data_IF_795605216592
#
_entry.id   IF_795605216592
#
_cell.length_a   1.000
_cell.length_b   1.000
_cell.length_c   1.000
_cell.angle_alpha   90.00
_cell.angle_beta   90.00
_cell.angle_gamma   90.00
#
_symmetry.space_group_name_H-M   'P 1'
#
loop_
_entity.id
_entity.type
_entity.pdbx_description
1 polymer ?
#
# COMPACT_ATOMS: atom_id res chain seq x y z
N UNK A 1 4.79 -22.62 16.34
CA UNK A 1 4.01 -22.89 16.68
C UNK A 1 3.52 -24.15 16.86
N UNK A 2 3.19 -25.04 17.91
CA UNK A 2 3.42 -26.45 18.59
C UNK A 2 1.95 -26.74 18.34
N UNK A 3 1.62 -28.15 18.13
CA UNK A 3 0.61 -28.41 17.99
C UNK A 3 -0.47 -28.10 18.92
N UNK A 4 -0.37 -28.80 20.09
CA UNK A 4 -1.43 -27.84 21.32
C UNK A 4 -1.83 -26.69 20.81
N UNK A 5 -0.53 -25.35 20.66
CA UNK A 5 -0.85 -24.16 20.02
C UNK A 5 -2.38 -24.05 19.40
N UNK A 6 -1.66 -25.00 18.07
CA UNK A 6 -2.87 -24.90 17.50
C UNK A 6 -4.11 -25.38 17.33
N UNK A 7 -4.05 -26.37 18.34
CA UNK A 7 -5.43 -26.83 19.16
C UNK A 7 -6.20 -25.73 20.00
N UNK A 8 -5.53 -25.25 20.31
CA UNK A 8 -6.28 -24.01 21.09
C UNK A 8 -6.60 -22.62 20.46
N UNK A 9 -6.18 -22.51 19.61
CA UNK A 9 -6.66 -21.87 18.75
C UNK A 9 -7.61 -21.69 18.14
N UNK A 10 -7.77 -23.15 17.52
CA UNK A 10 -8.71 -23.73 16.79
C UNK A 10 -10.08 -24.00 17.48
N UNK A 11 -10.16 -23.86 18.85
CA UNK A 11 -11.16 -24.43 19.79
C UNK A 11 -11.44 -22.55 19.91
N UNK A 12 -10.71 -21.87 20.09
CA UNK A 12 -10.97 -20.32 20.21
C UNK A 12 -12.15 -19.85 18.89
N UNK A 13 -11.64 -20.01 17.71
CA UNK A 13 -12.24 -20.19 16.92
C UNK A 13 -13.30 -20.91 16.73
N UNK A 14 -13.89 -22.26 16.94
CA UNK A 14 -15.27 -22.58 16.90
C UNK A 14 -16.22 -21.64 18.20
N UNK A 15 -15.14 -21.60 19.17
CA UNK A 15 -16.17 -20.81 20.25
C UNK A 15 -16.73 -19.57 19.52
N UNK A 16 -15.91 -18.91 18.81
CA UNK A 16 -16.62 -17.42 17.96
C UNK A 16 -17.49 -17.50 17.52
N UNK A 17 -17.54 -18.39 16.42
CA UNK A 17 -18.04 -19.28 14.96
C UNK A 17 -19.50 -19.24 15.61
N UNK A 18 -19.90 -20.24 16.55
CA UNK A 18 -20.83 -20.33 17.42
C UNK A 18 -21.63 -19.42 17.90
N UNK A 19 -20.94 -18.47 18.38
CA UNK A 19 -21.49 -17.42 19.24
C UNK A 19 -21.99 -16.45 18.27
N UNK A 20 -21.51 -16.34 17.28
CA UNK A 20 -22.22 -15.48 16.10
C UNK A 20 -23.64 -15.98 15.25
N UNK A 21 -23.41 -17.30 15.44
CA UNK A 21 -24.25 -17.90 14.83
C UNK A 21 -25.60 -18.02 15.69
N UNK A 22 -25.55 -17.66 16.95
CA UNK A 22 -26.26 -17.65 18.21
C UNK A 22 -26.88 -16.27 18.16
N UNK A 23 -25.91 -15.49 17.99
CA UNK A 23 -26.32 -14.16 17.65
C UNK A 23 -27.41 -13.70 16.72
N UNK A 24 -26.84 -14.37 15.12
CA UNK A 24 -28.06 -14.13 13.81
C UNK A 24 -28.77 -15.14 14.22
N UNK A 25 -29.08 -15.95 15.04
CA UNK A 25 -30.67 -16.79 15.49
C UNK A 25 -31.06 -15.93 16.31
N UNK A 26 -30.86 -14.75 17.03
CA UNK A 26 -31.46 -14.04 18.09
C UNK A 26 -32.06 -13.22 17.21
N UNK A 27 -30.99 -12.34 16.14
CA UNK A 27 -31.78 -11.47 15.39
C UNK A 27 -32.69 -11.91 14.60
N UNK A 28 -32.77 -13.11 13.99
CA UNK A 28 -34.26 -13.41 12.99
C UNK A 28 -35.40 -13.61 13.83
N UNK A 29 -35.71 -13.78 15.02
CA UNK A 29 -36.38 -14.10 15.55
C UNK A 29 -37.37 -12.70 16.12
N UNK A 30 -36.30 -11.35 15.72
CA UNK A 30 -36.65 -10.24 15.85
C UNK A 30 -36.71 -9.15 15.03
N UNK A 31 -36.32 -9.67 13.73
CA UNK A 31 -36.05 -8.92 12.66
C UNK A 31 -35.82 -9.64 11.45
N UNK A 32 -36.74 -9.59 10.38
CA UNK A 32 -36.40 -10.31 8.80
C UNK A 32 -35.27 -10.04 8.44
N UNK A 33 -34.37 -10.69 8.85
CA UNK A 33 -33.08 -10.61 7.77
C UNK A 33 -33.25 -11.53 6.86
N UNK A 34 -32.93 -10.83 5.76
CA UNK A 34 -32.17 -10.02 5.11
C UNK A 34 -32.83 -8.83 4.82
N UNK A 35 -34.09 -8.96 4.41
CA UNK A 35 -35.24 -7.56 4.20
C UNK A 35 -35.07 -6.31 4.86
N UNK A 36 -35.09 -6.53 6.17
CA UNK A 36 -34.89 -5.44 6.50
C UNK A 36 -33.27 -5.41 7.39
N UNK A 37 -32.37 -4.12 7.31
CA UNK A 37 -31.40 -3.74 8.16
C UNK A 37 -31.78 -3.48 9.17
N UNK A 38 -30.63 -3.81 10.32
CA UNK A 38 -30.71 -4.15 11.28
C UNK A 38 -30.45 -2.67 12.03
N UNK A 39 -30.39 -1.35 12.76
CA UNK A 39 -30.15 -0.25 12.47
C UNK A 39 -29.27 -0.43 13.91
N UNK A 40 -27.79 0.05 13.66
CA UNK A 40 -26.77 0.10 14.65
C UNK A 40 -26.85 0.95 15.99
N UNK A 41 -27.64 1.79 16.00
CA UNK A 41 -27.76 2.58 16.89
C UNK A 41 -28.72 2.17 18.03
N UNK A 42 -29.42 0.71 18.34
CA UNK A 42 -30.01 0.49 19.51
C UNK A 42 -29.38 -0.61 19.97
N UNK A 43 -28.40 -1.24 19.24
CA UNK A 43 -27.40 -2.08 20.25
C UNK A 43 -25.72 -1.91 19.91
N UNK A 44 -24.85 -2.55 20.97
CA UNK A 44 -23.66 -2.36 20.53
C UNK A 44 -23.06 -3.04 19.93
N UNK A 45 -22.34 -3.01 18.57
CA UNK A 45 -21.79 -4.08 17.63
C UNK A 45 -20.59 -5.03 18.17
N UNK A 46 -20.46 -6.04 17.74
CA UNK A 46 -18.90 -6.68 17.58
C UNK A 46 -17.98 -6.13 17.36
N UNK A 47 -16.97 -5.38 18.24
CA UNK A 47 -15.90 -4.63 18.01
C UNK A 47 -14.49 -5.33 17.31
N UNK A 48 -14.10 -5.01 16.36
CA UNK A 48 -12.68 -5.38 15.93
C UNK A 48 -12.03 -5.39 17.44
N UNK A 49 -10.57 -6.63 17.40
CA UNK A 49 -10.02 -6.17 18.67
C UNK A 49 -9.57 -4.86 18.85
N UNK A 50 -9.10 -4.37 19.57
CA UNK A 50 -8.62 -2.85 19.79
C UNK A 50 -6.84 -3.18 19.78
N UNK A 51 -6.25 -1.89 19.21
CA UNK A 51 -5.26 -2.03 18.95
C UNK A 51 -4.61 -2.98 17.36
N UNK A 52 -5.72 -3.66 16.79
CA UNK A 52 -5.83 -4.79 15.97
C UNK A 52 -5.42 -3.95 14.26
N UNK A 53 -6.46 -2.91 13.89
CA UNK A 53 -5.94 -1.84 13.25
C UNK A 53 -5.04 -0.87 13.85
N UNK A 54 -3.83 -0.87 13.40
CA UNK A 54 -2.89 0.26 14.16
C UNK A 54 -3.59 1.58 13.69
N UNK A 55 -2.34 2.26 14.13
CA UNK A 55 -2.97 4.25 13.69
C UNK A 55 -2.25 4.03 13.14
N UNK A 56 -2.37 5.86 12.05
CA UNK A 56 -1.65 6.37 11.32
C UNK A 56 -0.04 6.44 11.82
N UNK A 57 0.05 7.46 12.92
CA UNK A 57 1.45 7.27 13.59
C UNK A 57 2.03 6.12 13.37
N UNK A 58 1.88 4.81 13.72
CA UNK A 58 3.06 3.58 13.66
C UNK A 58 3.06 3.12 12.21
N UNK A 59 2.00 3.19 11.08
CA UNK A 59 2.46 3.27 9.50
C UNK A 59 3.37 4.94 9.06
N UNK A 60 3.43 5.65 10.11
CA UNK A 60 4.13 7.07 9.74
C UNK A 60 5.77 6.68 9.92
N UNK A 61 5.53 5.96 11.12
CA UNK A 61 7.13 5.55 11.51
C UNK A 61 7.30 4.70 11.22
N UNK A 62 6.70 3.54 10.66
CA UNK A 62 7.52 1.94 10.31
C UNK A 62 7.46 2.18 8.58
N UNK A 63 7.06 3.21 7.88
CA UNK A 63 7.35 3.51 6.74
C UNK A 63 8.48 4.69 6.63
N UNK A 64 8.96 5.08 7.41
CA UNK A 64 9.41 6.71 7.39
C UNK A 64 9.03 7.63 6.45
N UNK A 65 7.77 7.58 6.63
CA UNK A 65 6.56 7.96 5.46
C UNK A 65 6.84 9.95 5.42
N UNK A 66 7.68 10.62 6.76
CA UNK A 66 8.17 11.95 6.63
C UNK A 66 9.14 11.89 6.23
N UNK A 67 10.32 11.22 5.39
CA UNK A 67 11.65 11.20 4.87
C UNK A 67 11.26 10.93 3.05
N UNK A 68 10.61 9.69 3.22
CA UNK A 68 10.12 9.12 2.16
C UNK A 68 9.15 9.71 0.89
N UNK A 69 8.12 10.32 1.44
CA UNK A 69 6.94 10.89 1.05
C UNK A 69 6.80 12.34 1.86
N UNK A 70 6.97 13.65 0.48
CA UNK A 70 7.72 14.57 0.81
C UNK A 70 6.24 15.83 1.10
N UNK A 71 4.59 15.26 0.19
CA UNK A 71 3.85 15.82 0.49
C UNK A 71 2.85 14.76 2.08
N UNK A 72 2.41 16.21 2.74
CA UNK A 72 1.50 15.71 3.83
C UNK A 72 0.43 14.93 3.43
N UNK A 73 -0.28 15.53 2.78
CA UNK A 73 -1.71 14.76 2.34
C UNK A 73 -1.86 13.20 1.58
N UNK A 74 -0.31 13.31 0.85
CA UNK A 74 0.14 11.82 0.43
C UNK A 74 0.47 10.94 1.21
N UNK A 75 1.30 11.44 2.36
CA UNK A 75 1.41 10.70 3.50
C UNK A 75 0.72 10.31 4.17
N UNK A 76 -0.26 11.21 4.84
CA UNK A 76 -2.00 10.83 5.62
C UNK A 76 -2.69 9.44 4.45
N UNK A 77 -2.71 9.99 3.23
CA UNK A 77 -3.58 8.92 2.54
C UNK A 77 -2.76 7.69 2.30
N UNK A 78 -1.43 7.77 2.32
CA UNK A 78 -1.04 6.67 2.41
C UNK A 78 -0.62 5.79 3.51
N UNK A 79 -0.80 6.02 5.30
CA UNK A 79 -1.23 5.87 6.15
C UNK A 79 -2.38 5.24 6.55
N UNK A 80 -3.57 6.09 5.88
CA UNK A 80 -5.18 5.48 5.95
C UNK A 80 -5.06 4.43 5.22
N UNK A 81 -4.80 4.05 3.81
CA UNK A 81 -4.63 2.62 3.11
C UNK A 81 -4.02 1.75 3.42
N UNK A 82 -2.62 1.89 4.59
CA UNK A 82 -1.97 1.30 5.37
C UNK A 82 -2.77 0.43 7.06
N UNK A 83 -3.47 1.25 7.37
CA UNK A 83 -4.60 1.10 7.68
C UNK A 83 -5.57 0.21 7.43
N UNK A 84 -5.88 0.83 6.36
CA UNK A 84 -6.76 -0.29 5.28
C UNK A 84 -6.80 -1.53 5.09
N UNK A 85 -5.27 -1.93 4.65
CA UNK A 85 -4.79 -3.31 5.43
C UNK A 85 -4.54 -3.84 5.95
N UNK A 86 -4.86 -3.22 7.32
CA UNK A 86 -4.97 -4.08 8.19
C UNK A 86 -6.56 -4.26 8.32
N UNK A 87 -7.34 -4.02 8.02
CA UNK A 87 -8.65 -4.45 8.37
C UNK A 87 -9.15 -5.42 7.03
N UNK A 88 -8.03 -5.51 5.92
CA UNK A 88 -8.46 -6.50 4.43
C UNK A 88 -7.04 -7.76 5.42
N UNK A 89 -6.23 -7.50 5.98
CA UNK A 89 -5.35 -8.63 6.24
C UNK A 89 -6.39 -9.10 7.86
N UNK A 90 -7.20 -8.57 8.73
CA UNK A 90 -7.85 -8.78 9.27
C UNK A 90 -9.21 -10.32 9.35
N UNK A 91 -9.80 -9.26 8.21
CA UNK A 91 -11.00 -10.01 7.33
C UNK A 91 -10.45 -11.44 6.45
N UNK A 92 -9.65 -11.31 5.99
CA UNK A 92 -8.71 -12.40 5.06
C UNK A 92 -8.20 -13.80 5.80
N UNK A 93 -7.35 -13.19 6.94
CA UNK A 93 -7.21 -14.43 8.09
C UNK A 93 -7.72 -14.85 8.89
N UNK A 94 -8.82 -13.93 9.44
CA UNK A 94 -9.83 -14.53 10.45
C UNK A 94 -11.76 -14.72 10.04
N UNK A 95 -11.61 -13.72 9.10
CA UNK A 95 -13.40 -14.50 8.79
C UNK A 95 -13.39 -15.44 7.04
N UNK A 96 -14.13 -16.38 7.84
CA UNK A 96 -14.28 -17.05 6.41
C UNK A 96 -15.37 -16.96 5.53
N UNK A 97 -14.96 -16.31 4.74
CA UNK A 97 -15.62 -15.27 3.64
C UNK A 97 -15.62 -16.77 2.33
N UNK A 98 -16.93 -16.53 1.79
CA UNK A 98 -17.51 -17.68 0.64
C UNK A 98 -17.76 -16.86 -0.73
N UNK A 99 -17.57 -17.85 -2.06
CA UNK A 99 -18.04 -17.43 -3.19
C UNK A 99 -17.35 -16.14 -3.44
N UNK A 100 -18.21 -15.38 -4.67
CA UNK A 100 -17.45 -13.96 -4.83
C UNK A 100 -17.23 -13.21 -4.36
N UNK A 101 -17.80 -13.11 -3.11
CA UNK A 101 -17.97 -11.39 -1.82
C UNK A 101 -16.02 -12.25 -1.88
N UNK A 102 -15.88 -13.54 -1.24
CA UNK A 102 -14.06 -13.63 -0.98
C UNK A 102 -13.11 -12.87 -2.01
N UNK A 103 -13.36 -13.32 -3.51
CA UNK A 103 -12.97 -12.86 -4.58
C UNK A 103 -12.74 -11.42 -4.82
N UNK A 104 -13.91 -10.46 -4.53
CA UNK A 104 -14.14 -9.21 -4.49
C UNK A 104 -13.69 -8.36 -3.60
N UNK A 105 -13.53 -9.04 -2.03
CA UNK A 105 -12.50 -8.44 -1.36
C UNK A 105 -11.46 -8.51 -1.82
N UNK A 106 -10.52 -10.10 -1.78
CA UNK A 106 -9.52 -10.11 -2.40
C UNK A 106 -8.65 -8.91 -3.02
N UNK A 107 -9.77 -8.90 -4.45
CA UNK A 107 -9.43 -8.11 -5.17
C UNK A 107 -9.50 -6.39 -4.64
N UNK A 108 -10.09 -6.30 -3.92
CA UNK A 108 -10.15 -4.43 -3.07
C UNK A 108 -8.70 -4.94 -2.76
N UNK A 109 -8.25 -5.80 -1.70
CA UNK A 109 -6.90 -5.98 -0.93
C UNK A 109 -5.69 -5.64 -2.00
N UNK A 110 -5.31 -6.38 -3.06
CA UNK A 110 -4.97 -6.15 -4.09
C UNK A 110 -4.85 -4.69 -5.00
N UNK A 111 -5.95 -3.81 -4.95
CA UNK A 111 -5.77 -2.62 -5.47
C UNK A 111 -4.90 -1.73 -4.45
N UNK A 112 -5.91 -1.84 -3.12
CA UNK A 112 -5.24 -1.12 -2.35
C UNK A 112 -3.79 -1.19 -1.87
N UNK A 113 -2.87 -2.50 -2.10
CA UNK A 113 -1.90 -2.74 -1.98
C UNK A 113 -0.62 -2.21 -2.89
N UNK A 114 -1.66 -2.53 -4.58
CA UNK A 114 -0.95 -1.48 -5.59
C UNK A 114 -1.19 -0.22 -5.50
N UNK A 115 -2.11 0.47 -5.14
CA UNK A 115 -1.95 1.95 -4.73
C UNK A 115 -1.26 2.88 -3.47
N UNK A 116 -1.11 1.89 -3.04
CA UNK A 116 0.44 1.88 -1.83
C UNK A 116 1.34 1.52 -2.17
N UNK A 117 1.83 1.24 -2.92
CA UNK A 117 3.45 0.65 -3.99
C UNK A 117 3.71 1.83 -4.86
N UNK A 118 2.27 2.31 -5.69
CA UNK A 118 2.61 3.18 -6.30
C UNK A 118 2.93 4.70 -5.64
N UNK A 119 2.16 5.04 -4.90
CA UNK A 119 2.48 6.02 -4.21
C UNK A 119 3.74 6.23 -3.68
N UNK A 120 4.29 5.30 -2.57
CA UNK A 120 5.43 5.37 -2.48
C UNK A 120 6.69 5.06 -3.42
N UNK A 121 6.72 4.99 -4.73
CA UNK A 121 7.69 4.96 -5.61
C UNK A 121 7.85 6.30 -6.48
N UNK A 122 6.35 6.97 -7.03
CA UNK A 122 5.72 8.31 -7.90
C UNK A 122 6.69 9.55 -6.37
N UNK A 123 6.16 9.04 -5.61
CA UNK A 123 6.33 9.86 -4.05
C UNK A 123 7.86 10.38 -3.81
N UNK A 124 8.82 9.06 -3.84
CA UNK A 124 10.11 8.92 -3.93
C UNK A 124 10.76 9.90 -5.22
N UNK A 125 10.47 9.36 -6.28
CA UNK A 125 10.80 9.65 -7.43
C UNK A 125 10.41 11.60 -8.00
N UNK A 126 9.42 11.74 -7.53
CA UNK A 126 9.24 13.02 -7.11
C UNK A 126 9.93 14.13 -6.17
N UNK A 127 10.13 13.51 -4.88
CA UNK A 127 11.40 14.11 -3.92
C UNK A 127 12.66 14.12 -5.17
N UNK A 128 12.94 12.61 -5.50
CA UNK A 128 14.67 13.24 -6.50
C UNK A 128 14.56 14.24 -7.70
N UNK A 129 13.60 14.36 -8.16
CA UNK A 129 13.37 15.31 -9.00
C UNK A 129 13.75 16.53 -8.55
N UNK A 130 12.55 16.96 -7.42
CA UNK A 130 12.97 18.27 -7.02
C UNK A 130 14.65 18.50 -6.65
N UNK A 131 15.52 17.81 -6.39
CA UNK A 131 16.34 18.13 -6.35
C UNK A 131 17.02 18.62 -8.55
N UNK A 132 16.94 18.51 -8.94
CA UNK A 132 17.06 18.81 -10.59
C UNK A 132 16.66 20.33 -11.25
N UNK A 133 15.47 20.52 -10.21
CA UNK A 133 14.22 21.92 -10.26
C UNK A 133 15.08 23.28 -9.37
N UNK A 134 15.50 24.08 -9.80
CA UNK A 134 16.11 25.38 -9.97
C UNK A 134 15.63 26.11 -9.74
N UNK A 135 15.70 27.76 -9.54
CA UNK A 135 14.98 28.98 -9.33
C UNK A 135 14.90 29.53 -11.14
N UNK A 136 15.40 29.05 -11.98
CA UNK A 136 15.76 29.21 -12.94
C UNK A 136 15.23 28.33 -13.95
N UNK A 137 14.78 27.34 -13.14
CA UNK A 137 14.02 26.34 -14.43
C UNK A 137 14.69 24.69 -14.19
N UNK A 138 14.30 23.90 -15.27
CA UNK A 138 15.25 22.72 -14.90
C UNK A 138 17.04 22.37 -14.98
N UNK A 139 17.67 21.78 -14.46
CA UNK A 139 19.49 21.85 -14.92
C UNK A 139 19.62 21.95 -16.27
N UNK A 140 20.22 22.94 -16.92
CA UNK A 140 20.57 22.72 -17.96
C UNK A 140 21.35 21.16 -18.55
N UNK A 141 21.94 20.52 -17.61
CA UNK A 141 22.52 19.16 -18.25
C UNK A 141 21.81 17.96 -18.13
N UNK A 142 20.38 18.59 -18.27
CA UNK A 142 19.11 17.05 -17.46
C UNK A 142 19.22 15.84 -18.92
N UNK A 143 19.72 16.06 -20.11
CA UNK A 143 19.81 15.26 -21.52
C UNK A 143 20.85 14.36 -21.35
N UNK A 144 22.37 14.63 -20.92
CA UNK A 144 23.07 13.74 -20.77
C UNK A 144 23.34 13.27 -19.58
N UNK A 145 22.70 13.34 -18.23
CA UNK A 145 22.99 13.12 -17.01
C UNK A 145 22.36 12.39 -16.30
N UNK A 146 23.02 11.07 -16.01
CA UNK A 146 23.01 9.86 -16.03
C UNK A 146 21.98 9.76 -14.47
N UNK A 147 22.31 10.66 -13.59
CA UNK A 147 21.34 10.80 -12.39
C UNK A 147 19.99 11.65 -12.00
N UNK A 148 19.91 12.19 -13.76
CA UNK A 148 18.39 12.81 -13.78
C UNK A 148 17.31 11.90 -13.73
N UNK A 149 16.35 12.63 -12.56
CA UNK A 149 14.97 12.02 -12.63
C UNK A 149 13.94 13.06 -13.48
N UNK A 150 13.05 12.43 -14.44
CA UNK A 150 11.86 13.60 -15.40
C UNK A 150 10.83 13.70 -14.00
N UNK A 151 10.29 14.83 -14.57
CA UNK A 151 9.53 15.43 -14.09
C UNK A 151 7.94 13.87 -13.80
N UNK A 152 7.93 13.95 -12.50
CA UNK A 152 6.73 13.14 -12.05
C UNK A 152 5.35 13.11 -12.26
N UNK A 153 5.22 14.30 -12.94
CA UNK A 153 3.46 15.10 -12.46
C UNK A 153 2.73 13.84 -13.53
N UNK A 154 3.39 13.59 -14.69
CA UNK A 154 2.31 12.55 -15.85
C UNK A 154 2.82 11.58 -15.26
N UNK A 155 3.34 10.44 -14.94
CA UNK A 155 4.14 8.99 -14.98
C UNK A 155 2.94 8.26 -14.43
N UNK A 156 2.66 7.44 -15.34
CA UNK A 156 2.45 6.18 -14.74
C UNK A 156 2.90 5.27 -14.09
N UNK A 157 1.99 4.24 -13.56
CA UNK A 157 2.46 3.50 -12.58
C UNK A 157 3.98 2.74 -13.07
N UNK A 158 3.68 1.76 -14.12
CA UNK A 158 4.41 1.43 -14.70
C UNK A 158 5.90 1.86 -15.23
N UNK A 159 5.72 3.41 -15.66
CA UNK A 159 6.80 3.89 -16.28
C UNK A 159 8.00 4.47 -15.02
N UNK A 160 6.98 4.67 -13.91
CA UNK A 160 7.52 4.93 -12.31
C UNK A 160 8.36 3.72 -11.68
N UNK A 161 8.03 2.46 -12.03
CA UNK A 161 8.30 1.02 -11.65
C UNK A 161 9.89 1.03 -12.62
N UNK A 162 9.92 1.25 -13.91
CA UNK A 162 10.86 0.94 -15.21
C UNK A 162 11.75 2.59 -14.51
N UNK A 163 11.75 3.43 -14.30
CA UNK A 163 12.37 4.33 -13.23
C UNK A 163 13.46 4.18 -12.36
N UNK A 164 12.45 3.76 -11.20
CA UNK A 164 12.85 2.79 -10.01
C UNK A 164 14.05 1.74 -9.93
N UNK A 165 13.78 0.92 -10.87
CA UNK A 165 14.63 0.07 -11.77
C UNK A 165 15.95 0.12 -12.27
N UNK A 166 15.49 1.26 -13.47
CA UNK A 166 16.89 1.40 -14.00
C UNK A 166 17.40 2.50 -13.02
N UNK A 167 16.83 3.57 -12.45
CA UNK A 167 18.10 4.38 -11.73
C UNK A 167 17.92 4.19 -9.89
N UNK A 168 16.86 3.63 -9.51
CA UNK A 168 17.66 2.91 -7.97
C UNK A 168 18.12 1.99 -7.89
N UNK A 169 18.01 1.21 -8.81
CA UNK A 169 18.55 -0.74 -8.80
C UNK A 169 17.57 -1.42 -7.88
N UNK A 170 16.10 -1.28 -8.38
CA UNK A 170 15.38 -2.58 -8.09
C UNK A 170 15.62 -3.70 -8.76
N UNK A 171 15.91 -4.86 -7.47
CA UNK A 171 16.33 -6.26 -8.30
C UNK A 171 14.88 -6.52 -9.48
N UNK A 172 16.06 -7.53 -10.21
CA UNK A 172 14.70 -7.78 -11.63
C UNK A 172 13.47 -8.49 -11.24
N UNK A 173 13.25 -9.33 -9.65
CA UNK A 173 12.60 -10.03 -8.81
C UNK A 173 11.07 -9.30 -8.49
N UNK A 174 11.85 -7.97 -7.99
CA UNK A 174 11.14 -7.17 -7.61
C UNK A 174 10.22 -6.29 -8.68
N UNK A 175 10.84 -5.97 -9.40
CA UNK A 175 10.37 -5.10 -10.69
C UNK A 175 8.93 -6.06 -11.10
N UNK A 176 9.31 -7.22 -11.84
CA UNK A 176 8.47 -8.46 -12.17
C UNK A 176 7.32 -8.41 -11.50
N UNK A 177 7.75 -8.34 -10.29
CA UNK A 177 6.03 -8.53 -8.86
C UNK A 177 5.51 -7.23 -9.11
N UNK A 178 6.32 -5.89 -9.05
CA UNK A 178 5.06 -4.93 -9.13
C UNK A 178 4.76 -4.25 -10.21
N UNK A 179 5.45 -5.06 -11.47
CA UNK A 179 5.07 -5.23 -13.19
C UNK A 179 2.85 -6.21 -12.77
N UNK A 180 3.65 -7.04 -12.48
CA UNK A 180 2.26 -8.52 -12.42
C UNK A 180 1.13 -7.73 -11.53
N UNK A 181 1.55 -6.79 -10.22
CA UNK A 181 0.17 -6.44 -9.80
C UNK A 181 -0.35 -5.51 -10.35
N UNK A 182 0.15 -4.31 -10.87
CA UNK A 182 -0.18 -3.39 -11.68
C UNK A 182 -1.13 -3.72 -12.88
N UNK A 183 -0.58 -5.13 -13.32
CA UNK A 183 -1.57 -5.78 -14.49
C UNK A 183 -2.68 -6.28 -14.21
N UNK A 184 -2.87 -6.91 -12.75
CA UNK A 184 -4.02 -7.40 -11.97
C UNK A 184 -4.84 -5.80 -11.68
N UNK A 185 -4.22 -5.20 -11.33
CA UNK A 185 -5.08 -3.94 -11.30
C UNK A 185 -5.74 -2.98 -11.87
N UNK A 186 -4.73 -3.04 -13.32
CA UNK A 186 -5.61 -2.34 -14.31
C UNK A 186 -6.49 -3.29 -15.01
N UNK A 187 -7.18 -4.35 -14.97
CA UNK A 187 -8.06 -5.49 -16.04
C UNK A 187 -8.94 -4.90 -14.76
N UNK A 188 -9.64 -4.33 -13.81
CA UNK A 188 -10.76 -3.68 -12.85
C UNK A 188 -11.43 -3.24 -13.75
N UNK A 189 -12.08 -4.06 -14.82
CA UNK A 189 -13.26 -2.97 -15.20
C UNK A 189 -14.15 -4.48 -15.45
N UNK A 190 -15.62 -3.65 -14.70
CA UNK A 190 -16.18 -4.63 -15.06
C UNK A 190 -17.28 -5.16 -16.18
N UNK A 191 -16.80 -3.99 -17.54
CA UNK A 191 -17.40 -4.44 -19.05
C UNK A 191 -16.41 -5.34 -19.08
N UNK A 192 -15.37 -5.92 -18.56
CA UNK A 192 -14.50 -7.11 -19.00
C UNK A 192 -15.12 -8.22 -18.64
N UNK A 193 -16.26 -8.73 -19.39
CA UNK A 193 -17.13 -9.57 -19.69
C UNK A 193 -16.42 -11.10 -19.75
N UNK A 194 -15.53 -11.25 -20.91
CA UNK A 194 -15.12 -12.45 -21.73
C UNK A 194 -14.46 -13.21 -20.86
N UNK A 195 -14.08 -13.24 -19.44
CA UNK A 195 -12.74 -13.67 -18.52
C UNK A 195 -13.97 -13.42 -17.04
N UNK A 196 -14.90 -14.36 -16.72
CA UNK A 196 -15.37 -14.01 -15.30
C UNK A 196 -14.67 -14.20 -14.21
N UNK A 197 -14.50 -13.02 -14.04
CA UNK A 197 -14.24 -12.76 -12.30
C UNK A 197 -14.06 -14.18 -11.24
N UNK A 198 -14.75 -14.86 -11.43
CA UNK A 198 -15.25 -15.92 -11.10
C UNK A 198 -13.55 -17.37 -11.66
N UNK A 199 -13.06 -17.15 -12.53
CA UNK A 199 -12.55 -17.95 -13.29
C UNK A 199 -10.84 -17.12 -13.17
N UNK A 200 -10.38 -16.32 -13.08
CA UNK A 200 -9.11 -15.45 -12.93
C UNK A 200 -8.60 -15.65 -11.61
N UNK A 201 -7.12 -16.39 -11.71
CA UNK A 201 -6.22 -16.68 -10.53
C UNK A 201 -5.66 -15.56 -10.27
N UNK A 202 -5.64 -14.61 -10.67
CA UNK A 202 -5.19 -13.19 -10.11
C UNK A 202 -5.69 -13.01 -9.01
N UNK A 203 -7.38 -12.78 -8.71
CA UNK A 203 -7.62 -12.07 -7.59
C UNK A 203 -7.29 -13.69 -6.18
N UNK A 204 -6.23 -13.99 -6.11
CA UNK A 204 -5.70 -15.00 -5.44
C UNK A 204 -5.12 -14.52 -3.86
N UNK A 205 -5.08 -14.87 -2.87
CA UNK A 205 -4.59 -14.24 -1.61
C UNK A 205 -2.77 -14.79 -1.62
N UNK A 206 -2.62 -15.70 -2.80
CA UNK A 206 -0.79 -15.38 -3.25
C UNK A 206 -0.73 -13.99 -3.72
N UNK A 207 -1.50 -13.73 -4.60
CA UNK A 207 -1.21 -12.50 -5.00
C UNK A 207 -1.30 -10.81 -3.93
N UNK A 208 -1.86 -11.04 -3.12
CA UNK A 208 -2.44 -10.52 -1.43
C UNK A 208 -1.00 -10.66 -0.89
N UNK A 209 -0.60 -11.92 -0.83
CA UNK A 209 0.91 -12.14 -0.35
C UNK A 209 2.26 -11.62 -1.01
N UNK A 210 1.87 -11.61 -2.09
CA UNK A 210 2.97 -10.89 -3.03
C UNK A 210 3.03 -9.24 -2.78
N UNK A 211 1.89 -8.94 -2.98
CA UNK A 211 1.90 -7.34 -2.27
C UNK A 211 2.21 -6.87 -0.88
N UNK A 212 2.14 -7.94 0.10
CA UNK A 212 2.40 -7.55 1.38
C UNK A 212 4.07 -7.58 1.41
N UNK A 213 4.55 -8.89 0.34
CA UNK A 213 6.13 -9.39 0.67
C UNK A 213 6.83 -7.70 -0.07
N UNK A 214 6.07 -7.40 -0.98
CA UNK A 214 6.91 -6.05 -1.99
C UNK A 214 7.00 -4.94 -1.18
N UNK A 215 5.75 -4.49 -0.20
CA UNK A 215 5.56 -3.48 0.65
C UNK A 215 6.78 -3.48 1.58
N UNK A 216 6.97 -5.18 2.28
CA UNK A 216 7.74 -5.37 3.16
C UNK A 216 9.33 -4.88 2.89
N UNK A 217 9.64 -5.34 1.49
CA UNK A 217 11.38 -4.81 0.76
C UNK A 217 11.27 -3.46 0.84
N UNK A 218 9.60 -2.66 0.36
CA UNK A 218 10.24 -1.07 0.21
C UNK A 218 10.32 -0.69 1.23
N UNK A 219 9.55 -0.79 2.43
CA UNK A 219 10.13 -0.57 3.70
C UNK A 219 11.22 -0.45 4.07
N UNK A 220 11.92 -1.69 3.59
CA UNK A 220 13.41 -1.78 4.02
C UNK A 220 14.30 -1.11 3.39
N UNK A 221 14.04 -0.41 2.16
CA UNK A 221 15.03 -0.55 1.22
C UNK A 221 15.10 0.81 0.44
N UNK A 222 13.95 1.61 0.56
CA UNK A 222 13.42 2.59 -0.19
C UNK A 222 14.17 3.64 0.46
N UNK A 223 14.38 4.22 1.75
CA UNK A 223 15.44 5.18 2.08
C UNK A 223 17.17 4.54 1.61
N UNK A 224 17.30 3.20 2.08
CA UNK A 224 18.84 2.63 1.39
C UNK A 224 19.14 3.07 0.23
N UNK A 225 18.38 2.64 -0.68
CA UNK A 225 18.48 3.11 -2.28
C UNK A 225 18.41 4.22 -2.30
N UNK A 226 17.77 5.18 -1.86
CA UNK A 226 17.82 6.74 -2.33
C UNK A 226 18.70 7.40 -1.73
N UNK A 227 19.27 7.26 -0.70
CA UNK A 227 20.44 8.03 -0.10
C UNK A 227 21.95 7.03 -1.35
N UNK A 228 21.70 5.50 -1.26
CA UNK A 228 22.86 5.58 -2.58
C UNK A 228 22.58 6.03 -3.97
N UNK A 229 21.31 6.30 -4.23
CA UNK A 229 20.96 7.09 -5.37
C UNK A 229 21.88 8.81 -5.76
N UNK A 230 21.01 9.26 -4.11
CA UNK A 230 21.72 10.83 -3.95
C UNK A 230 23.06 11.06 -4.12
N UNK A 231 24.22 10.18 -3.30
CA UNK A 231 25.40 10.00 -3.35
C UNK A 231 26.35 9.57 -4.39
N UNK A 232 25.64 9.03 -5.65
CA UNK A 232 26.47 8.77 -7.25
C UNK A 232 25.60 9.95 -7.20
N UNK A 233 24.77 10.86 -7.24
CA UNK A 233 24.31 12.17 -7.98
C UNK A 233 25.36 13.05 -7.04
N UNK A 234 25.43 13.13 -6.19
CA UNK A 234 26.80 14.26 -5.19
C UNK A 234 27.65 14.17 -6.19
N UNK A 235 28.46 13.14 -6.52
CA UNK A 235 29.75 12.56 -7.43
C UNK A 235 29.58 12.83 -8.48
N UNK A 236 28.47 12.82 -9.27
CA UNK A 236 28.11 13.24 -10.79
C UNK A 236 27.97 14.67 -10.67
N UNK A 237 27.54 15.18 -9.86
CA UNK A 237 27.32 16.97 -9.77
C UNK A 237 28.33 17.74 -9.11
N UNK A 238 29.23 17.12 -9.11
CA UNK A 238 30.33 17.75 -8.29
C UNK A 238 30.82 19.32 -9.00
N UNK A 239 30.67 19.36 -9.76
CA UNK A 239 31.03 20.78 -10.92
C UNK A 239 29.18 21.75 -10.81
N UNK A 240 28.51 21.77 -10.17
CA UNK A 240 27.37 22.09 -10.04
C UNK A 240 26.92 22.76 -8.37
N UNK A 241 26.79 24.25 -8.52
CA UNK A 241 26.56 24.97 -7.32
C UNK A 241 25.77 24.15 -6.69
N UNK A 242 25.42 23.50 -5.05
CA UNK A 242 24.21 23.00 -4.40
C UNK A 242 23.23 24.21 -4.10
N UNK A 243 22.22 23.51 -4.19
CA UNK A 243 20.99 24.55 -3.54
C UNK A 243 20.87 24.40 -2.35
N UNK A 244 21.17 25.69 -1.72
CA UNK A 244 20.77 26.22 0.13
C UNK A 244 19.51 25.36 -0.14
N UNK A 245 19.06 24.51 0.56
CA UNK A 245 17.78 24.50 1.49
C UNK A 245 17.19 25.52 1.76
N UNK A 246 16.25 26.12 1.64
CA UNK A 246 15.13 27.13 2.29
C UNK A 246 14.19 25.81 3.68
N UNK A 247 15.45 25.66 4.73
CA UNK A 247 14.67 24.65 5.12
C UNK A 247 15.18 25.45 6.73
N UNK A 248 15.73 26.45 6.99
CA UNK A 248 16.25 27.31 8.03
C UNK A 248 15.51 28.72 8.41
N UNK A 249 14.16 28.58 8.06
CA UNK A 249 13.06 29.76 8.24
C UNK A 249 12.84 29.37 9.46
N UNK A 250 13.66 29.51 10.59
CA UNK A 250 12.76 29.43 11.96
C UNK A 250 11.71 30.54 12.22
N UNK A 251 10.85 29.90 12.41
CA UNK A 251 9.62 31.47 12.90
C UNK A 251 9.89 32.07 14.03
N UNK A 252 10.24 33.66 13.84
CA UNK A 252 9.97 34.33 14.79
C UNK A 252 8.97 34.57 14.97
N UNK A 253 8.75 34.32 16.82
CA UNK A 253 7.42 34.51 16.97
C UNK A 253 7.00 36.00 16.77
#
# INVERSE_FOLDING_TARGET
MTHEEKEEIQNAFDNANDAIKQLELIIKKHVNTPHVNINPNSFNLVNIPDNYIRKRQYFTELFDLDVNVSDPNLRASIAYALMQNDLHTFVLYRINLFGIVKKLFVKQAIINLTSIIEALLISKLSALHAYCVRESGICKYNSSCPVYINSTRHIKGKQAINLFHERLGLPEKFFDQINKLFDIRNNIHLSIIASHEYNLSDYSHDNFILGMKILAYLKENLKKTSVAFEDRRIQGCRNLPIPVNKSDAVPNF
#
